data_IF_023128049892
#
_entry.id   IF_023128049892
#
_cell.length_a   1.000
_cell.length_b   1.000
_cell.length_c   1.000
_cell.angle_alpha   90.00
_cell.angle_beta   90.00
_cell.angle_gamma   90.00
#
_symmetry.space_group_name_H-M   'P 1'
#
loop_
_entity.id
_entity.type
_entity.pdbx_description
1 polymer ?
#
# COMPACT_ATOMS: atom_id res chain seq x y z
N UNK A 1 2.25 21.92 10.83
CA UNK A 1 2.64 20.86 10.56
C UNK A 1 2.00 19.98 9.86
N UNK A 2 1.12 20.22 8.73
CA UNK A 2 -0.27 19.46 8.41
C UNK A 2 0.26 17.70 7.78
N UNK A 3 -0.36 17.32 8.13
CA UNK A 3 0.04 15.59 7.98
C UNK A 3 -0.60 15.67 6.80
N UNK A 4 0.34 14.92 5.42
CA UNK A 4 -0.04 14.72 3.92
C UNK A 4 -1.24 13.69 4.20
N UNK A 5 -2.19 14.59 3.59
CA UNK A 5 -3.56 14.21 3.18
C UNK A 5 -3.28 12.17 2.42
N UNK A 6 -4.04 11.37 3.04
CA UNK A 6 -4.17 10.29 2.16
C UNK A 6 -4.68 10.02 1.74
N UNK A 7 -4.35 9.65 0.54
CA UNK A 7 -4.43 9.40 -0.78
C UNK A 7 -6.37 8.77 -1.10
N UNK A 8 -6.63 8.05 -0.57
CA UNK A 8 -8.32 7.53 -0.48
C UNK A 8 -9.10 8.76 -0.03
N UNK A 9 -7.98 9.72 0.92
CA UNK A 9 -9.15 11.51 1.14
C UNK A 9 -9.03 12.09 -0.42
N UNK A 10 -8.31 12.08 -1.52
CA UNK A 10 -8.71 12.86 -2.15
C UNK A 10 -9.45 12.98 -3.09
N UNK A 11 -10.10 14.07 -4.21
CA UNK A 11 -10.91 14.29 -5.07
C UNK A 11 -10.69 13.16 -5.71
N UNK A 12 -9.56 12.95 -6.57
CA UNK A 12 -9.06 12.70 -7.78
C UNK A 12 -8.81 10.80 -7.23
N UNK A 13 -9.57 10.65 -6.32
CA UNK A 13 -9.34 8.94 -6.04
C UNK A 13 -10.58 8.15 -6.53
N UNK A 14 -10.08 7.79 -8.13
CA UNK A 14 -11.23 7.38 -8.90
C UNK A 14 -10.36 6.55 -9.67
N UNK A 15 -11.09 5.57 -10.37
CA UNK A 15 -10.53 4.61 -11.11
C UNK A 15 -9.05 3.60 -10.53
N UNK A 16 -8.34 4.02 -11.93
CA UNK A 16 -6.83 3.19 -11.94
C UNK A 16 -6.17 4.40 -11.44
N UNK A 17 -6.27 5.33 -10.92
CA UNK A 17 -5.64 6.47 -10.45
C UNK A 17 -5.34 6.13 -9.09
N UNK A 18 -7.06 5.44 -8.35
CA UNK A 18 -6.81 5.30 -6.59
C UNK A 18 -5.83 3.84 -6.58
N UNK A 19 -5.10 3.20 -7.79
CA UNK A 19 -4.75 1.91 -7.63
C UNK A 19 -3.29 2.92 -7.14
N UNK A 20 -2.54 4.00 -7.83
CA UNK A 20 -1.40 4.14 -8.05
C UNK A 20 -1.24 5.63 -6.14
N UNK A 21 -2.39 6.07 -5.86
CA UNK A 21 -2.59 6.58 -4.47
C UNK A 21 -2.53 5.14 -3.52
N UNK A 22 -2.85 3.91 -3.79
CA UNK A 22 -2.62 3.23 -2.81
C UNK A 22 -1.29 2.67 -2.90
N UNK A 23 -0.58 2.68 -3.30
CA UNK A 23 0.87 2.32 -3.92
C UNK A 23 1.75 3.12 -3.29
N UNK A 24 1.61 4.32 -3.04
CA UNK A 24 2.25 5.72 -2.28
C UNK A 24 1.72 5.65 -0.99
N UNK A 25 0.79 5.71 -0.60
CA UNK A 25 0.07 5.39 0.88
C UNK A 25 1.20 4.09 1.58
N UNK A 26 0.46 2.99 0.43
CA UNK A 26 1.35 1.51 1.53
C UNK A 26 2.72 1.53 1.82
N UNK A 27 3.71 2.02 0.65
CA UNK A 27 5.09 2.29 0.93
C UNK A 27 4.97 3.46 2.25
N UNK A 28 4.02 5.22 2.55
CA UNK A 28 4.28 5.21 3.65
C UNK A 28 4.01 4.48 4.61
N UNK A 29 2.91 3.76 4.44
CA UNK A 29 3.00 2.72 5.69
C UNK A 29 3.96 1.82 5.77
N UNK A 30 4.62 1.20 5.13
CA UNK A 30 5.64 0.84 5.20
C UNK A 30 7.07 0.91 5.81
N UNK A 31 6.86 2.43 5.22
CA UNK A 31 8.63 2.87 5.60
C UNK A 31 8.16 3.46 7.30
N UNK A 32 7.27 4.03 7.68
CA UNK A 32 6.96 4.03 9.00
C UNK A 32 7.33 3.19 10.08
N UNK A 33 6.41 2.16 9.26
CA UNK A 33 6.67 0.86 10.62
C UNK A 33 8.52 0.45 10.52
N UNK A 34 9.04 0.24 9.40
CA UNK A 34 10.50 -0.17 9.20
C UNK A 34 11.31 0.61 9.74
N UNK A 35 10.77 2.34 10.16
CA UNK A 35 11.93 3.21 11.38
C UNK A 35 11.48 3.24 12.33
N UNK A 36 10.30 2.15 12.95
CA UNK A 36 10.39 2.61 13.89
C UNK A 36 11.14 2.06 15.09
N UNK A 37 11.59 2.59 16.04
CA UNK A 37 12.84 2.47 16.80
C UNK A 37 12.61 1.81 18.29
N UNK A 38 13.29 0.87 19.02
CA UNK A 38 12.29 0.65 20.54
C UNK A 38 11.41 -0.43 20.96
N UNK A 39 10.79 -0.75 19.54
CA UNK A 39 9.44 -1.77 19.79
C UNK A 39 9.85 -3.29 19.15
N UNK A 40 9.66 -4.03 19.73
CA UNK A 40 9.60 -5.61 19.09
C UNK A 40 9.16 -5.53 17.36
N UNK A 41 9.89 -6.47 17.22
CA UNK A 41 9.79 -6.52 15.55
C UNK A 41 8.40 -7.17 15.02
N UNK A 42 7.67 -8.45 15.89
CA UNK A 42 6.81 -8.69 15.78
C UNK A 42 5.66 -7.60 16.30
N UNK A 43 5.62 -7.27 17.57
CA UNK A 43 4.61 -5.98 17.61
C UNK A 43 4.66 -5.09 16.51
N UNK A 44 5.86 -4.31 15.72
CA UNK A 44 5.79 -3.57 14.99
C UNK A 44 5.36 -4.38 13.18
N UNK A 45 5.45 -5.66 13.08
CA UNK A 45 4.68 -6.49 12.14
C UNK A 45 3.47 -6.37 12.22
N UNK A 46 2.49 -6.50 13.63
CA UNK A 46 1.24 -6.50 14.06
C UNK A 46 0.51 -5.54 13.48
N UNK A 47 1.30 -3.95 14.31
CA UNK A 47 0.97 -2.84 13.67
C UNK A 47 0.84 -2.67 12.38
N UNK A 48 2.16 -2.43 11.63
CA UNK A 48 1.78 -2.68 9.77
C UNK A 48 0.97 -3.45 9.40
N UNK A 49 0.50 -4.86 9.76
CA UNK A 49 -0.18 -5.85 9.70
C UNK A 49 -1.85 -4.80 9.59
N UNK A 50 -2.34 -4.50 10.94
CA UNK A 50 -3.37 -3.45 11.13
C UNK A 50 -3.75 -1.78 10.47
N UNK A 51 -2.41 -1.46 9.68
CA UNK A 51 -2.66 -0.11 9.34
C UNK A 51 -2.75 -0.41 7.30
N UNK A 52 -2.20 -1.68 7.07
CA UNK A 52 -2.42 -2.17 6.06
C UNK A 52 -3.83 -2.38 5.64
N UNK A 53 -4.27 -3.25 6.75
CA UNK A 53 -5.56 -3.64 7.06
C UNK A 53 -6.97 -2.51 6.55
N UNK A 54 -6.32 -1.59 7.83
CA UNK A 54 -7.40 0.04 7.18
C UNK A 54 -7.20 0.17 6.59
N UNK A 55 -5.81 0.95 5.78
CA UNK A 55 -5.82 1.16 4.35
C UNK A 55 -6.79 0.64 3.01
N UNK A 56 -6.58 -0.45 3.33
CA UNK A 56 -6.91 -1.33 2.14
C UNK A 56 -8.29 -0.81 2.33
N UNK A 57 -9.36 -1.22 3.70
CA UNK A 57 -10.77 -0.91 3.70
C UNK A 57 -11.37 0.76 3.21
N UNK A 58 -9.84 1.48 3.78
CA UNK A 58 -10.83 2.95 3.37
C UNK A 58 -10.30 2.65 1.84
N UNK A 59 -9.38 2.36 0.88
CA UNK A 59 -9.46 2.53 -0.14
C UNK A 59 -11.18 1.80 -1.10
N UNK A 60 -11.65 0.64 -0.39
CA UNK A 60 -12.81 0.47 -0.32
C UNK A 60 -13.50 0.98 -0.37
N UNK A 61 -13.84 1.82 0.62
CA UNK A 61 -15.16 2.71 1.14
C UNK A 61 -15.00 3.98 0.34
N UNK A 62 -13.59 4.47 -0.08
CA UNK A 62 -13.76 5.61 -0.91
C UNK A 62 -13.11 5.70 -2.35
N UNK A 63 -12.53 4.78 -2.98
CA UNK A 63 -12.24 5.03 -4.06
C UNK A 63 -13.58 4.55 -5.16
N UNK A 64 -13.75 5.69 -5.99
CA UNK A 64 -15.05 5.79 -6.77
C UNK A 64 -14.44 4.95 -8.31
N UNK A 65 -15.72 4.68 -8.97
CA UNK A 65 -15.54 4.13 -10.45
C UNK A 65 -14.40 3.04 -9.98
N UNK A 66 -14.27 2.37 -8.69
CA UNK A 66 -13.55 1.10 -9.10
C UNK A 66 -13.76 -0.15 -8.21
N UNK A 67 -13.57 -1.38 -8.13
CA UNK A 67 -13.81 -2.53 -7.45
C UNK A 67 -12.79 -3.14 -7.20
N UNK A 68 -11.65 -2.85 -7.41
CA UNK A 68 -10.43 -3.34 -7.16
C UNK A 68 -10.23 -3.96 -5.79
N UNK A 69 -10.59 -2.63 -4.96
CA UNK A 69 -10.14 -3.33 -3.66
C UNK A 69 -11.42 -4.02 -2.86
N UNK A 70 -12.11 -4.46 -3.61
CA UNK A 70 -12.81 -5.44 -3.32
C UNK A 70 -13.11 -6.85 -3.10
N UNK A 71 -12.87 -6.86 -1.55
CA UNK A 71 -12.72 -8.98 -0.93
C UNK A 71 -11.06 -9.20 -0.91
N UNK A 72 -10.33 -8.05 -0.95
CA UNK A 72 -8.93 -8.50 -1.31
C UNK A 72 -8.26 -8.12 -0.02
N UNK A 73 -7.04 -8.58 0.15
CA UNK A 73 -6.38 -8.92 1.38
C UNK A 73 -4.73 -8.52 1.17
N UNK A 74 -4.52 -8.14 2.43
CA UNK A 74 -2.56 -7.97 2.20
C UNK A 74 -2.23 -8.75 3.67
N UNK A 75 -0.56 -8.95 3.12
CA UNK A 75 0.01 -10.02 4.52
C UNK A 75 1.06 -9.02 4.73
N UNK A 76 1.77 -8.38 5.56
CA UNK A 76 2.98 -7.67 6.03
C UNK A 76 4.04 -8.78 6.02
N UNK A 77 5.12 -8.93 5.53
CA UNK A 77 6.05 -9.60 5.96
C UNK A 77 7.63 -9.16 6.36
N UNK A 78 7.99 -9.18 7.73
CA UNK A 78 9.19 -8.30 8.12
C UNK A 78 10.56 -9.56 7.31
N UNK A 79 11.12 -8.70 6.78
CA UNK A 79 12.58 -9.37 6.58
C UNK A 79 13.81 -8.60 6.81
N UNK A 80 14.88 -9.03 7.28
CA UNK A 80 16.29 -8.37 7.69
C UNK A 80 17.22 -8.18 6.27
N UNK A 81 17.17 -7.36 5.62
CA UNK A 81 18.30 -6.81 4.54
C UNK A 81 19.72 -7.43 4.99
N UNK A 82 20.95 -7.87 3.80
CA UNK A 82 22.09 -8.14 3.82
C UNK A 82 22.77 -7.01 4.93
N UNK A 83 22.21 -5.96 5.47
CA UNK A 83 22.85 -4.74 5.84
C UNK A 83 22.70 -5.14 7.22
N UNK A 84 21.36 -5.63 7.96
CA UNK A 84 20.99 -5.88 8.92
C UNK A 84 19.45 -5.05 9.61
N UNK A 85 19.42 -4.01 8.26
CA UNK A 85 17.84 -3.39 7.87
C UNK A 85 16.53 -4.25 8.05
N UNK A 86 15.75 -3.81 9.09
CA UNK A 86 14.51 -4.63 8.87
C UNK A 86 13.71 -3.89 7.63
N UNK A 87 13.17 -4.60 6.80
CA UNK A 87 12.20 -3.71 5.87
C UNK A 87 10.55 -4.43 6.24
N UNK A 88 9.70 -4.00 5.45
CA UNK A 88 8.49 -4.63 5.69
C UNK A 88 8.26 -5.03 4.11
N UNK A 89 7.35 -6.11 3.83
CA UNK A 89 7.18 -6.28 2.87
C UNK A 89 5.55 -6.87 2.31
N UNK A 90 4.55 -5.81 1.56
CA UNK A 90 3.64 -6.01 1.43
C UNK A 90 3.12 -7.21 0.78
N UNK A 91 2.38 -8.37 0.81
CA UNK A 91 2.33 -9.48 0.09
C UNK A 91 0.82 -8.67 -0.33
N UNK A 92 0.19 -8.62 -1.67
CA UNK A 92 -1.11 -8.59 -2.37
C UNK A 92 -1.59 -9.62 -2.34
N UNK A 93 -2.90 -10.42 -2.44
CA UNK A 93 -3.43 -10.55 -2.46
C UNK A 93 -3.61 -10.96 -4.48
N UNK A 94 -3.93 -11.95 -4.88
CA UNK A 94 -3.77 -12.15 -6.50
C UNK A 94 -4.29 -11.33 -7.56
N UNK A 95 -5.45 -11.14 -6.68
CA UNK A 95 -6.90 -10.16 -7.74
C UNK A 95 -5.90 -8.90 -7.24
N UNK A 96 -5.73 -7.94 -6.39
CA UNK A 96 -5.06 -6.58 -6.21
C UNK A 96 -3.91 -6.72 -6.67
N UNK A 97 -2.82 -7.79 -7.06
CA UNK A 97 -1.70 -8.07 -7.53
C UNK A 97 -1.86 -8.05 -9.23
N UNK A 98 -2.64 -8.35 -9.17
CA UNK A 98 -3.13 -7.93 -10.89
C UNK A 98 -3.39 -7.07 -11.31
N UNK A 99 -4.33 -6.25 -10.46
CA UNK A 99 -4.94 -5.38 -11.00
C UNK A 99 -3.60 -4.46 -10.96
N UNK A 100 -2.79 -4.21 -10.12
CA UNK A 100 -1.34 -3.69 -9.83
C UNK A 100 -0.56 -3.53 -11.27
N UNK A 101 -0.26 -4.81 -11.22
CA UNK A 101 0.84 -4.94 -12.36
C UNK A 101 -0.43 -4.95 -13.65
N UNK A 102 -1.60 -4.43 -13.96
CA UNK A 102 -2.02 -3.79 -14.83
C UNK A 102 -1.68 -2.21 -15.37
N UNK A 103 -1.71 -1.51 -14.27
CA UNK A 103 -1.25 -0.26 -13.82
C UNK A 103 0.01 0.01 -14.50
N UNK A 104 1.07 -0.80 -14.09
CA UNK A 104 2.72 -0.43 -14.25
C UNK A 104 2.57 -0.82 -15.64
N UNK A 105 1.79 -1.72 -16.39
CA UNK A 105 2.10 -2.73 -17.81
C UNK A 105 1.46 -1.18 -18.70
N UNK A 106 0.53 -0.74 -18.15
CA UNK A 106 0.15 0.97 -18.97
C UNK A 106 1.23 1.71 -18.90
N UNK A 107 1.66 2.29 -17.52
CA UNK A 107 2.48 3.23 -17.35
C UNK A 107 3.70 2.77 -18.36
N UNK A 108 4.20 1.98 -18.16
CA UNK A 108 5.41 1.60 -19.11
C UNK A 108 5.00 1.85 -20.43
N UNK A 109 4.06 1.54 -21.19
CA UNK A 109 3.53 2.08 -22.67
C UNK A 109 3.82 3.24 -23.19
N UNK A 110 2.67 4.22 -22.12
CA UNK A 110 2.85 5.50 -22.22
C UNK A 110 3.53 6.02 -22.27
N UNK A 111 4.96 5.90 -21.36
CA UNK A 111 6.31 6.49 -21.39
C UNK A 111 7.35 5.79 -22.66
N UNK A 112 6.77 4.89 -23.87
CA UNK A 112 7.50 4.20 -24.34
C UNK A 112 7.03 5.10 -26.12
N UNK A 113 5.84 6.06 -25.55
CA UNK A 113 5.33 7.05 -27.14
C UNK A 113 5.30 8.43 -26.96
#
# INVERSE_FOLDING_TARGET
MTTPQWGYERADCIGEHALALFLDDMERVVDHYATLDGEQIETRVFQAQAAANKLLKAYANNARKTTAFDGQFIDIKAFADPSGKTQFVPIFSSGLKQKLMALLQRSDQTTRH
#
